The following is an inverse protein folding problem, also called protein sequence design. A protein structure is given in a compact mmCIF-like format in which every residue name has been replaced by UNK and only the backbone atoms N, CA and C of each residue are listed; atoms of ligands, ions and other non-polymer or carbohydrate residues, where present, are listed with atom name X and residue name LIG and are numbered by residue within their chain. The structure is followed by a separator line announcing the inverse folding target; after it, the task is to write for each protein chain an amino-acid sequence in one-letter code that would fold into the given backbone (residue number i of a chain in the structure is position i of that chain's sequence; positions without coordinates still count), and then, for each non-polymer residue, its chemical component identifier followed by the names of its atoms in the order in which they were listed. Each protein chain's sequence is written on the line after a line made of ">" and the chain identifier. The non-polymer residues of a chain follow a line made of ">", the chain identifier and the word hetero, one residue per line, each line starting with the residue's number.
data_IF_426270553180
#
_entry.id   IF_426270553180
#
_cell.length_a   1.000
_cell.length_b   1.000
_cell.length_c   1.000
_cell.angle_alpha   90.00
_cell.angle_beta   90.00
_cell.angle_gamma   90.00
#
_symmetry.space_group_name_H-M   'P 1'
#
loop_
_entity.id
_entity.type
_entity.pdbx_description
1 polymer ?
#
# COMPACT_ATOMS: atom_id res chain seq x y z
N UNK A 1 -40.16 -9.19 -2.58
CA UNK A 1 -39.38 -7.89 -2.33
C UNK A 1 -40.34 -6.45 -2.84
N UNK A 2 -40.81 -5.97 -1.56
CA UNK A 2 -41.48 -5.01 -1.83
C UNK A 2 -40.78 -3.65 -2.91
N UNK A 3 -41.81 -2.44 -3.39
CA UNK A 3 -40.86 -1.71 -4.06
C UNK A 3 -40.43 -0.79 -2.66
N UNK A 4 -40.41 -0.94 -1.14
CA UNK A 4 -39.50 0.07 -0.55
C UNK A 4 -38.44 -0.63 0.08
N UNK A 5 -38.68 -2.08 0.17
CA UNK A 5 -37.12 -2.58 0.00
C UNK A 5 -36.24 -2.85 -1.10
N UNK A 6 -36.92 -2.33 -2.35
CA UNK A 6 -36.35 -2.02 -3.74
C UNK A 6 -35.31 -0.86 -3.14
N UNK A 7 -35.98 0.11 -2.83
CA UNK A 7 -35.29 2.10 -2.44
C UNK A 7 -34.81 1.61 -1.87
N UNK A 8 -34.75 1.35 -0.70
CA UNK A 8 -33.82 0.96 0.58
C UNK A 8 -32.54 0.30 0.26
N UNK A 9 -32.70 -0.73 -0.52
CA UNK A 9 -31.70 -1.49 -1.03
C UNK A 9 -30.53 -0.72 -2.07
N UNK A 10 -31.58 0.08 -2.84
CA UNK A 10 -30.93 0.93 -3.81
C UNK A 10 -30.27 2.20 -2.91
N UNK A 11 -31.08 2.90 -2.26
CA UNK A 11 -30.54 3.61 -1.41
C UNK A 11 -29.26 3.33 -0.62
N UNK A 12 -29.18 2.17 0.02
CA UNK A 12 -28.20 2.06 0.83
C UNK A 12 -26.83 1.93 0.20
N UNK A 13 -27.02 1.10 -1.12
CA UNK A 13 -26.01 1.04 -2.30
C UNK A 13 -25.30 2.55 -3.08
N UNK A 14 -25.97 3.78 -3.00
CA UNK A 14 -25.34 4.71 -3.32
C UNK A 14 -25.19 5.28 -2.15
N UNK A 15 -25.75 5.54 -1.08
CA UNK A 15 -24.79 5.81 -0.08
C UNK A 15 -23.25 5.76 0.31
N UNK A 16 -23.29 3.86 0.03
CA UNK A 16 -21.93 3.23 0.11
C UNK A 16 -20.74 4.02 -0.92
N UNK A 17 -21.60 3.98 -2.10
CA UNK A 17 -20.45 4.44 -3.14
C UNK A 17 -20.11 5.90 -3.28
N UNK A 18 -21.26 7.06 -2.45
CA UNK A 18 -20.61 8.48 -2.24
C UNK A 18 -19.74 8.15 -0.90
N UNK A 19 -19.86 7.62 -0.29
CA UNK A 19 -18.87 7.25 1.05
C UNK A 19 -17.66 7.09 0.46
N UNK A 20 -17.61 6.15 -0.92
CA UNK A 20 -16.08 5.64 -0.87
C UNK A 20 -15.41 6.41 -1.91
N UNK A 21 -16.19 7.19 -2.46
CA UNK A 21 -15.98 8.53 -3.18
C UNK A 21 -15.47 9.53 -2.43
N UNK A 22 -16.22 9.93 -1.47
CA UNK A 22 -15.52 11.16 0.00
C UNK A 22 -14.60 10.56 -0.06
N UNK A 23 -14.43 9.83 0.77
CA UNK A 23 -13.21 9.00 1.16
C UNK A 23 -12.07 9.08 0.36
N UNK A 24 -12.05 9.09 -1.06
CA UNK A 24 -11.11 8.84 -2.05
C UNK A 24 -10.83 10.46 -1.83
N UNK A 25 -11.31 11.64 -2.08
CA UNK A 25 -11.21 12.59 -2.29
C UNK A 25 -10.50 13.25 -1.31
N UNK A 26 -10.91 12.99 0.24
CA UNK A 26 -10.30 13.38 1.18
C UNK A 26 -8.86 13.09 1.46
N UNK A 27 -8.69 11.74 0.81
CA UNK A 27 -7.55 10.86 1.00
C UNK A 27 -6.50 12.10 -0.06
N UNK A 28 -6.98 11.92 -0.86
CA UNK A 28 -6.51 12.76 -1.92
C UNK A 28 -5.98 14.37 -1.84
N UNK A 29 -6.60 15.18 -1.73
CA UNK A 29 -6.65 16.33 -0.72
C UNK A 29 -5.16 16.88 -0.22
N UNK A 30 -5.55 15.88 1.23
CA UNK A 30 -4.59 15.36 2.25
C UNK A 30 -3.05 15.14 1.58
N UNK A 31 -3.65 13.98 0.47
CA UNK A 31 -2.11 13.97 -0.09
C UNK A 31 -1.22 14.92 -0.37
N UNK A 32 -1.96 15.63 -1.32
CA UNK A 32 -1.77 17.18 -2.37
C UNK A 32 -1.07 17.81 -1.11
N UNK A 33 -1.48 18.28 -0.11
CA UNK A 33 -1.37 19.16 0.85
C UNK A 33 0.08 18.63 1.65
N UNK A 34 0.47 17.41 1.69
CA UNK A 34 1.81 16.96 2.29
C UNK A 34 2.41 17.07 1.09
N UNK A 35 2.60 16.24 0.11
CA UNK A 35 3.21 16.74 -1.01
C UNK A 35 3.56 17.89 -1.66
N UNK A 36 3.30 18.84 -1.37
CA UNK A 36 3.37 19.86 -1.71
C UNK A 36 3.67 20.44 -3.38
N UNK A 37 3.49 19.22 -3.79
CA UNK A 37 3.58 19.36 -5.39
C UNK A 37 1.86 18.71 -6.03
N UNK A 38 2.01 19.25 -7.17
CA UNK A 38 1.05 18.68 -8.20
C UNK A 38 0.93 17.14 -8.13
N UNK A 39 0.12 16.07 -8.13
CA UNK A 39 0.03 14.60 -8.56
C UNK A 39 -1.12 14.13 -9.66
N UNK A 40 -0.64 13.67 -10.75
CA UNK A 40 -1.95 13.11 -11.66
C UNK A 40 -2.92 12.17 -11.06
N UNK A 41 -3.98 12.18 -11.22
CA UNK A 41 -5.07 11.56 -10.59
C UNK A 41 -5.32 10.09 -10.93
N UNK A 42 -4.39 9.82 -12.17
CA UNK A 42 -4.06 8.38 -11.85
C UNK A 42 -3.07 7.49 -11.03
N UNK A 43 -1.77 8.43 -11.17
CA UNK A 43 -0.84 8.02 -10.21
C UNK A 43 -1.98 7.91 -8.29
N UNK A 44 -2.29 9.03 -8.17
CA UNK A 44 -3.01 8.50 -6.70
C UNK A 44 -4.28 7.63 -6.83
N UNK A 45 -4.64 7.52 -7.79
CA UNK A 45 -5.54 6.34 -7.67
C UNK A 45 -5.03 5.24 -7.83
N UNK A 46 -4.07 4.77 -8.25
CA UNK A 46 -3.06 3.81 -8.53
C UNK A 46 -2.35 3.46 -6.92
N UNK A 47 -1.60 4.48 -6.44
CA UNK A 47 -0.94 4.31 -5.29
C UNK A 47 -2.55 3.88 -4.06
N UNK A 48 -3.38 4.86 -4.09
CA UNK A 48 -4.45 4.48 -2.74
C UNK A 48 -5.97 3.20 -3.14
N UNK A 49 -5.86 2.55 -4.70
CA UNK A 49 -5.89 1.58 -5.31
C UNK A 49 -4.98 0.19 -4.36
N UNK A 50 -3.92 0.31 -4.59
CA UNK A 50 -2.75 -0.68 -4.09
C UNK A 50 -2.89 -0.70 -2.83
N UNK A 51 -2.95 0.17 -1.84
CA UNK A 51 -2.95 0.34 -0.35
C UNK A 51 -4.12 -0.49 0.13
N UNK A 52 -5.27 0.04 -0.52
CA UNK A 52 -6.75 -0.51 0.03
C UNK A 52 -6.88 -1.94 -1.05
N UNK A 53 -6.50 -2.10 -1.81
CA UNK A 53 -6.55 -3.55 -2.08
C UNK A 53 -6.03 -4.59 -1.42
N UNK A 54 -4.72 -4.68 -1.18
CA UNK A 54 -4.03 -4.85 -0.55
C UNK A 54 -4.01 -4.94 1.18
N UNK A 55 -4.74 -3.94 1.72
CA UNK A 55 -5.19 -4.10 2.78
C UNK A 55 -3.96 -3.06 3.58
N UNK A 56 -3.16 -2.22 3.27
CA UNK A 56 -2.17 -2.00 4.15
C UNK A 56 -2.36 -0.96 5.28
N UNK A 57 -3.14 -0.24 5.23
CA UNK A 57 -3.78 0.45 6.44
C UNK A 57 -4.65 -0.82 7.15
N UNK A 58 -4.77 -1.67 7.18
CA UNK A 58 -5.53 -2.83 7.69
C UNK A 58 -7.11 -3.22 7.10
N UNK A 59 -7.37 -1.96 6.64
CA UNK A 59 -8.69 -2.22 5.62
C UNK A 59 -8.76 -1.78 4.32
N UNK A 60 -9.79 -3.00 3.37
CA UNK A 60 -9.89 -2.19 2.23
C UNK A 60 -10.89 -1.18 1.78
N UNK A 61 -10.64 0.16 2.41
CA UNK A 61 -11.67 1.29 2.30
C UNK A 61 -10.65 2.76 2.20
N UNK A 62 -10.87 3.40 1.10
CA UNK A 62 -9.66 4.53 1.18
C UNK A 62 -9.43 5.65 2.28
N UNK A 63 -10.08 5.39 3.13
CA UNK A 63 -9.76 6.07 4.67
C UNK A 63 -8.66 5.79 5.00
N UNK A 64 -8.59 4.55 5.18
CA UNK A 64 -7.78 3.92 6.15
C UNK A 64 -6.52 3.79 4.68
N UNK A 65 -6.98 4.04 3.54
CA UNK A 65 -5.61 3.94 2.56
C UNK A 65 -4.72 4.87 2.28
N UNK A 66 -5.66 6.32 2.95
CA UNK A 66 -5.63 7.44 2.17
C UNK A 66 -4.41 7.67 4.11
N UNK A 67 -4.69 7.40 5.55
CA UNK A 67 -3.86 7.75 6.46
C UNK A 67 -2.49 6.64 6.61
N UNK A 68 -2.72 5.45 5.60
CA UNK A 68 -1.26 5.21 5.50
C UNK A 68 -0.76 5.69 4.73
N UNK A 69 -1.14 6.35 3.31
CA UNK A 69 -0.40 7.15 2.38
C UNK A 69 0.32 8.01 2.83
N UNK A 70 -0.37 8.92 3.66
CA UNK A 70 0.02 10.16 3.93
C UNK A 70 0.87 10.16 5.36
N UNK A 71 1.07 8.81 6.25
CA UNK A 71 2.36 8.24 7.14
C UNK A 71 2.88 7.82 5.86
N UNK A 72 3.11 7.42 5.06
CA UNK A 72 4.15 6.96 4.20
C UNK A 72 5.11 7.72 3.80
N UNK A 73 4.33 8.97 2.84
CA UNK A 73 5.31 10.78 2.84
C UNK A 73 5.64 11.11 4.16
N UNK A 74 5.12 11.63 5.58
CA UNK A 74 5.66 11.93 6.21
C UNK A 74 6.86 11.40 6.75
N UNK A 75 7.10 10.16 6.67
CA UNK A 75 8.12 9.40 7.34
C UNK A 75 9.07 9.29 5.99
N UNK A 76 8.62 9.13 4.86
CA UNK A 76 10.27 9.53 3.81
C UNK A 76 10.41 10.91 3.69
N UNK A 77 9.82 11.47 4.21
CA UNK A 77 10.14 12.83 3.92
C UNK A 77 10.92 13.39 4.90
N UNK A 78 11.06 13.06 6.35
CA UNK A 78 11.42 13.39 7.27
C UNK A 78 12.95 12.53 6.95
N UNK A 79 13.27 10.88 6.27
CA UNK A 79 13.88 10.28 6.57
C UNK A 79 15.03 10.56 5.76
N UNK A 80 14.42 11.44 4.60
CA UNK A 80 15.53 11.64 3.35
C UNK A 80 15.80 13.26 3.38
N UNK A 81 15.05 13.83 4.32
CA UNK A 81 15.55 14.93 4.74
C UNK A 81 15.12 16.22 3.87
N UNK A 82 13.39 15.66 3.05
CA UNK A 82 13.22 16.34 2.38
C UNK A 82 13.21 18.01 2.09
N UNK A 83 13.08 18.19 3.48
CA UNK A 83 13.17 19.88 3.67
C UNK A 83 14.07 20.54 3.27
N UNK A 84 15.54 20.02 3.63
CA UNK A 84 16.60 20.45 3.83
C UNK A 84 17.39 20.61 1.78
N UNK A 85 16.20 19.99 1.38
CA UNK A 85 16.58 20.19 -0.57
C UNK A 85 16.71 21.29 -0.79
N UNK A 86 18.47 21.58 -1.52
CA UNK A 86 18.09 23.02 -2.59
C UNK A 86 16.70 22.65 -3.47
N UNK A 87 16.63 24.08 -4.26
CA UNK A 87 15.83 23.59 -5.27
C UNK A 87 15.86 22.99 -6.40
N UNK A 88 17.09 23.06 -6.88
CA UNK A 88 17.63 21.59 -8.28
C UNK A 88 16.59 20.40 -7.73
N UNK A 89 17.48 19.70 -6.42
CA UNK A 89 17.08 18.48 -5.86
C UNK A 89 15.38 18.19 -5.74
N UNK A 90 14.90 19.86 -4.78
CA UNK A 90 13.63 19.62 -4.61
C UNK A 90 12.97 19.66 -6.12
N UNK A 91 12.99 20.28 -7.07
CA UNK A 91 12.26 20.01 -8.19
C UNK A 91 12.31 18.99 -9.23
N UNK A 92 13.72 18.43 -8.88
CA UNK A 92 13.76 16.78 -9.19
C UNK A 92 13.07 15.81 -8.62
N UNK A 93 13.19 15.58 -7.24
CA UNK A 93 11.84 14.94 -6.12
C UNK A 93 10.76 15.61 -6.27
N UNK A 94 10.24 16.21 -6.72
CA UNK A 94 8.59 16.40 -6.86
C UNK A 94 8.47 16.01 -8.27
N UNK A 95 9.32 16.30 -9.44
CA UNK A 95 8.99 15.50 -10.82
C UNK A 95 9.14 14.04 -10.85
N UNK A 96 9.77 13.52 -9.92
CA UNK A 96 9.75 11.82 -9.54
C UNK A 96 8.44 11.64 -8.75
N UNK A 97 7.96 12.33 -7.73
CA UNK A 97 7.05 12.24 -6.93
C UNK A 97 5.20 11.94 -8.00
N UNK A 98 5.69 13.48 -8.66
CA UNK A 98 4.86 12.85 -9.83
C UNK A 98 4.38 12.02 -10.46
N UNK A 99 5.08 11.12 -10.66
CA UNK A 99 5.29 10.28 -11.68
C UNK A 99 5.28 8.54 -11.29
N UNK A 100 6.47 8.56 -10.11
CA UNK A 100 6.67 7.44 -9.53
C UNK A 100 6.64 7.14 -8.15
N UNK A 101 7.02 8.24 -7.79
CA UNK A 101 7.46 8.29 -6.27
C UNK A 101 6.25 8.08 -5.26
N UNK A 102 5.41 7.75 -5.66
CA UNK A 102 3.80 7.74 -4.63
C UNK A 102 3.63 6.09 -4.21
N UNK A 103 3.79 5.24 -5.15
CA UNK A 103 4.03 3.54 -5.60
C UNK A 103 4.98 3.06 -4.82
N UNK A 104 6.40 3.83 -5.23
CA UNK A 104 7.81 3.82 -4.29
C UNK A 104 7.35 3.69 -2.81
N UNK A 105 7.04 4.74 -2.40
CA UNK A 105 7.21 5.04 -0.76
C UNK A 105 6.45 4.23 -0.24
N UNK A 106 5.50 3.78 -1.13
CA UNK A 106 4.66 3.20 -0.22
C UNK A 106 5.31 1.36 -0.33
N UNK A 107 5.93 1.16 -1.78
CA UNK A 107 6.60 0.46 -1.07
C UNK A 107 7.38 -0.21 -0.20
N UNK A 108 8.58 1.36 -0.14
CA UNK A 108 9.32 1.10 1.30
C UNK A 108 8.90 0.98 2.33
N UNK A 109 7.25 1.46 2.53
CA UNK A 109 6.80 1.62 3.94
C UNK A 109 6.45 0.04 4.11
N UNK A 110 5.84 -0.48 2.98
CA UNK A 110 5.38 -2.11 3.51
C UNK A 110 6.45 -3.07 3.04
N UNK A 111 7.35 -2.64 2.58
CA UNK A 111 8.93 -3.57 3.04
C UNK A 111 9.29 -3.39 4.12
N UNK A 112 9.08 -2.00 5.10
CA UNK A 112 9.55 -1.56 6.44
C UNK A 112 8.89 -2.66 7.25
N UNK A 113 7.44 -2.81 6.95
CA UNK A 113 6.55 -3.44 7.73
C UNK A 113 6.23 -5.33 8.08
N UNK A 114 6.57 -5.41 6.70
CA UNK A 114 6.99 -6.75 6.62
C UNK A 114 8.26 -7.00 7.56
N UNK A 115 9.40 -6.48 6.97
CA UNK A 115 10.45 -6.56 7.53
C UNK A 115 10.69 -6.51 8.89
N UNK A 116 9.50 -5.73 9.82
CA UNK A 116 9.20 -6.12 11.05
C UNK A 116 8.47 -7.10 11.32
N UNK A 117 7.46 -7.76 10.48
CA UNK A 117 6.83 -8.70 10.82
C UNK A 117 7.59 -10.01 10.90
N UNK A 118 8.96 -10.30 9.87
CA UNK A 118 9.78 -11.05 10.07
C UNK A 118 10.86 -10.97 10.93
N UNK A 119 11.08 -9.74 11.57
CA UNK A 119 11.80 -9.49 12.69
C UNK A 119 12.73 -11.05 13.44
N UNK A 120 11.93 -11.98 13.82
CA UNK A 120 12.28 -13.25 14.45
C UNK A 120 12.54 -14.28 13.58
N UNK A 121 12.98 -14.16 12.10
CA UNK A 121 13.79 -14.89 11.52
C UNK A 121 14.74 -14.99 10.57
N UNK A 122 15.53 -13.58 11.35
CA UNK A 122 16.72 -13.73 10.95
C UNK A 122 16.90 -13.32 9.41
N UNK A 123 15.86 -13.09 8.67
CA UNK A 123 15.61 -12.41 7.41
C UNK A 123 15.65 -11.04 7.20
N UNK A 124 16.75 -10.21 6.46
CA UNK A 124 16.95 -8.77 6.72
C UNK A 124 16.23 -8.94 5.04
N UNK A 125 14.98 -8.19 4.62
CA UNK A 125 14.62 -7.77 3.76
C UNK A 125 15.43 -6.84 2.51
N UNK A 126 15.61 -5.90 3.55
CA UNK A 126 16.54 -5.10 2.71
C UNK A 126 17.35 -4.97 1.49
N UNK A 127 18.29 -6.13 1.93
CA UNK A 127 18.82 -6.83 1.69
C UNK A 127 18.82 -7.75 0.88
N UNK A 128 17.21 -8.24 0.29
CA UNK A 128 17.22 -9.32 -0.35
C UNK A 128 15.93 -8.68 -1.32
N UNK A 129 15.08 -7.96 -1.21
CA UNK A 129 14.19 -7.74 -1.90
C UNK A 129 14.59 -6.34 -3.13
N UNK A 130 14.58 -6.61 -4.35
CA UNK A 130 14.26 -6.37 -5.17
C UNK A 130 13.45 -5.32 -5.81
N UNK A 131 12.42 -4.37 -5.09
CA UNK A 131 11.17 -3.71 -5.43
C UNK A 131 11.54 -2.80 -6.01
N UNK A 132 10.80 -2.35 -7.54
CA UNK A 132 10.44 -1.75 -8.20
C UNK A 132 8.95 -0.93 -8.66
N UNK A 133 8.80 0.24 -8.83
CA UNK A 133 7.84 0.79 -9.19
C UNK A 133 7.78 1.10 -10.37
N UNK A 134 6.67 1.12 -11.26
CA UNK A 134 6.27 2.20 -12.30
C UNK A 134 5.16 3.07 -11.85
N UNK A 135 5.14 4.30 -12.86
CA UNK A 135 3.40 4.83 -12.78
C UNK A 135 2.14 3.74 -12.52
N UNK A 136 2.32 2.52 -12.61
CA UNK A 136 0.84 2.09 -12.63
C UNK A 136 0.87 0.50 -11.65
N UNK A 137 2.18 0.08 -11.07
CA UNK A 137 1.96 -1.05 -10.59
C UNK A 137 3.98 -0.72 -9.88
N UNK A 138 3.46 -1.59 -8.79
CA UNK A 138 4.55 -2.08 -7.91
C UNK A 138 4.88 -3.42 -8.14
N UNK A 139 6.03 -4.00 -8.14
CA UNK A 139 6.79 -5.40 -8.51
C UNK A 139 7.71 -5.44 -8.05
N UNK A 140 8.10 -6.66 -7.96
CA UNK A 140 9.72 -7.14 -8.13
C UNK A 140 10.68 -7.94 -8.72
N UNK A 141 11.28 -7.34 -8.78
CA UNK A 141 12.71 -8.18 -9.86
C UNK A 141 13.11 -9.42 -9.69
N UNK A 142 13.57 -9.67 -8.82
CA UNK A 142 13.99 -10.88 -7.77
C UNK A 142 12.78 -11.65 -7.17
N UNK A 143 11.75 -12.09 -7.80
CA UNK A 143 11.06 -12.62 -6.99
C UNK A 143 11.27 -14.45 -6.70
N UNK A 144 11.68 -15.06 -7.34
CA UNK A 144 12.20 -16.30 -7.51
C UNK A 144 12.80 -16.20 -6.46
N UNK A 145 13.97 -15.70 -6.14
CA UNK A 145 15.28 -15.45 -4.82
C UNK A 145 14.73 -15.02 -3.17
N UNK A 146 13.46 -14.29 -3.40
CA UNK A 146 12.96 -13.74 -2.53
C UNK A 146 11.95 -15.22 -2.33
N UNK A 147 11.38 -15.72 -3.11
CA UNK A 147 10.47 -17.11 -2.44
C UNK A 147 11.60 -18.19 -1.77
N UNK A 148 12.67 -18.49 -2.68
CA UNK A 148 13.75 -19.19 -1.90
C UNK A 148 13.92 -19.13 -0.22
N UNK A 149 13.98 -17.60 0.00
CA UNK A 149 14.54 -17.62 1.45
C UNK A 149 13.23 -17.11 2.24
N UNK A 150 12.14 -16.89 1.62
CA UNK A 150 10.84 -16.81 2.09
C UNK A 150 9.94 -18.18 2.47
N UNK A 151 9.95 -19.14 1.78
CA UNK A 151 8.92 -19.84 1.62
C UNK A 151 9.03 -21.28 2.62
N UNK A 152 10.38 -21.14 3.62
CA UNK A 152 10.05 -22.22 4.61
C UNK A 152 9.15 -21.31 5.86
N UNK A 153 9.20 -20.02 5.92
CA UNK A 153 8.61 -19.26 6.67
C UNK A 153 7.36 -18.74 5.78
N UNK A 154 6.97 -19.07 5.05
CA UNK A 154 5.71 -18.41 4.72
C UNK A 154 4.65 -20.07 4.60
N UNK A 155 5.83 -21.24 4.44
CA UNK A 155 4.72 -22.52 4.74
C UNK A 155 4.39 -22.63 6.14
N UNK A 156 5.13 -21.78 6.92
CA UNK A 156 4.77 -22.10 8.68
C UNK A 156 3.56 -21.41 9.09
N UNK A 157 3.36 -19.59 8.62
CA UNK A 157 2.26 -19.02 8.68
C UNK A 157 0.58 -19.96 8.26
N UNK A 158 -0.22 -19.86 8.93
CA UNK A 158 -1.66 -19.79 8.88
C UNK A 158 -2.46 -18.35 8.42
N UNK A 159 -2.15 -18.03 6.82
CA UNK A 159 -3.22 -16.97 6.72
C UNK A 159 -4.01 -16.86 7.00
N UNK A 160 -4.75 -17.69 6.67
CA UNK A 160 -6.43 -17.94 7.02
C UNK A 160 -7.06 -17.36 8.69
N UNK A 161 -5.79 -18.15 9.09
CA UNK A 161 -6.41 -17.68 10.95
C UNK A 161 -5.68 -16.29 10.98
N UNK A 162 -5.00 -15.92 10.27
CA UNK A 162 -4.67 -14.24 10.61
C UNK A 162 -5.41 -13.69 9.37
N UNK A 163 -5.93 -13.91 8.72
CA UNK A 163 -6.95 -13.11 8.34
C UNK A 163 -8.37 -13.35 8.96
N UNK A 164 -8.97 -14.01 9.69
CA UNK A 164 -10.16 -14.08 10.64
C UNK A 164 -9.62 -13.38 11.84
N UNK A 165 -7.99 -13.17 12.41
CA UNK A 165 -8.31 -12.68 13.28
C UNK A 165 -7.87 -11.03 12.65
N UNK A 166 -7.06 -10.64 12.05
CA UNK A 166 -7.45 -9.49 11.35
C UNK A 166 -8.60 -8.71 11.28
N UNK A 167 -9.71 -9.70 10.94
CA UNK A 167 -11.57 -9.48 10.77
C UNK A 167 -12.00 -9.01 12.09
N UNK A 168 -11.78 -9.34 13.06
CA UNK A 168 -12.05 -9.67 14.69
C UNK A 168 -11.66 -8.61 15.35
N UNK A 169 -10.62 -8.43 15.20
CA UNK A 169 -9.50 -7.08 15.58
C UNK A 169 -9.60 -6.08 15.37
N UNK A 170 -10.45 -5.84 13.86
CA UNK A 170 -10.57 -4.13 13.53
C UNK A 170 -9.13 -4.41 12.96
N UNK A 171 -8.80 -4.64 12.18
CA UNK A 171 -7.70 -4.74 11.37
C UNK A 171 -6.18 -4.09 11.84
N UNK A 172 -5.95 -3.02 12.57
CA UNK A 172 -4.56 -2.16 13.27
C UNK A 172 -3.69 -2.67 13.37
N UNK A 173 -3.45 -3.95 13.84
CA UNK A 173 -2.41 -4.56 14.73
C UNK A 173 -1.96 -5.47 13.96
N UNK A 174 -2.50 -5.36 12.11
CA UNK A 174 -1.94 -6.40 11.35
C UNK A 174 -1.27 -5.92 10.35
N UNK A 175 -0.71 -4.68 10.35
CA UNK A 175 -0.35 -3.87 9.08
C UNK A 175 0.72 -4.53 8.34
N UNK A 176 1.83 -5.22 9.67
CA UNK A 176 3.01 -6.25 8.86
C UNK A 176 2.31 -7.99 8.63
N UNK A 177 1.27 -7.92 9.04
CA UNK A 177 0.88 -9.25 7.94
C UNK A 177 0.14 -8.54 7.00
N UNK A 178 -0.35 -7.79 6.86
CA UNK A 178 -0.79 -7.50 5.37
C UNK A 178 0.57 -6.75 4.53
N UNK A 179 1.45 -6.37 4.86
CA UNK A 179 2.56 -5.82 4.26
C UNK A 179 3.17 -7.45 3.61
N UNK A 180 3.31 -8.38 4.88
CA UNK A 180 4.03 -9.71 4.36
C UNK A 180 3.53 -10.77 3.32
N UNK A 181 1.67 -10.27 3.08
CA UNK A 181 0.70 -10.75 2.61
C UNK A 181 0.88 -10.30 1.19
N UNK A 182 0.91 -8.50 0.91
CA UNK A 182 1.33 -8.09 -0.12
C UNK A 182 2.79 -8.68 -0.86
N UNK A 183 3.84 -8.60 -0.24
CA UNK A 183 4.78 -8.98 -0.38
C UNK A 183 4.97 -11.02 -1.00
N UNK A 184 3.65 -11.56 -0.62
CA UNK A 184 4.05 -12.72 -1.26
C UNK A 184 3.14 -13.05 -2.23
N UNK A 185 1.96 -11.95 -2.28
CA UNK A 185 1.25 -11.35 -3.64
C UNK A 185 2.42 -11.32 -4.65
N UNK A 186 3.25 -10.40 -4.92
CA UNK A 186 4.36 -10.13 -5.33
C UNK A 186 5.13 -10.87 -5.72
N UNK A 187 5.43 -11.71 -5.08
CA UNK A 187 6.62 -13.12 -5.45
C UNK A 187 6.00 -13.52 -6.15
N UNK A 188 4.63 -14.12 -6.16
CA UNK A 188 3.97 -14.66 -7.47
C UNK A 188 2.99 -14.24 -8.80
N UNK A 189 2.81 -12.47 -7.91
CA UNK A 189 2.92 -12.07 -9.65
C UNK A 189 4.30 -12.01 -10.59
N UNK A 190 5.36 -12.22 -10.48
CA UNK A 190 6.96 -11.92 -10.61
C UNK A 190 6.95 -13.09 -11.48
N UNK A 191 6.40 -14.29 -10.40
CA UNK A 191 6.69 -15.45 -11.46
C UNK A 191 5.83 -16.02 -12.69
N UNK A 192 4.92 -15.41 -12.73
CA UNK A 192 3.82 -15.07 -13.88
C UNK A 192 3.96 -14.75 -14.62
N UNK A 193 4.55 -13.58 -14.96
CA UNK A 193 5.57 -12.73 -15.64
C UNK A 193 6.76 -13.48 -16.40
N UNK A 194 7.11 -14.43 -15.76
CA UNK A 194 8.82 -14.99 -15.72
C UNK A 194 8.59 -16.27 -16.73
N UNK A 195 6.84 -16.58 -16.32
CA UNK A 195 6.85 -18.33 -16.90
C UNK A 195 6.18 -18.07 -18.25
#
# INVERSE_FOLDING_TARGET
>A
MTNLEKELQDANKLIKELREENDYKEAYIKILQIAETNILPCEMANALNFIKDNRLGGYANYFCAGEYLEEALINYFEECGIDNLDFTSRDNFNAWLRCEGLLAIVGDKMLKEANAFLDDEAINLFDLVDLRSDSTNLYLQNGEEVEEKLKPFIKKIDFKRLDIEAEKAFGSDFEGYFALKCLVKLINECKERNA
#
